data_IF_208709569189
#
_entry.id   IF_208709569189
#
_cell.length_a   1.000
_cell.length_b   1.000
_cell.length_c   1.000
_cell.angle_alpha   90.00
_cell.angle_beta   90.00
_cell.angle_gamma   90.00
#
_symmetry.space_group_name_H-M   'P 1'
#
loop_
_entity.id
_entity.type
_entity.pdbx_description
1 polymer ?
#
# COMPACT_ATOMS: atom_id res chain seq x y z
N UNK A 1 -24.99 45.96 12.09
CA UNK A 1 -26.74 46.66 11.44
C UNK A 1 -26.57 44.74 10.63
N UNK A 2 -28.14 44.21 10.77
CA UNK A 2 -28.77 43.33 9.39
C UNK A 2 -27.98 42.15 8.89
N UNK A 3 -28.29 40.84 9.29
CA UNK A 3 -29.18 39.61 8.94
C UNK A 3 -28.84 39.43 7.42
N UNK A 4 -28.51 38.36 6.99
CA UNK A 4 -30.25 37.24 7.13
C UNK A 4 -29.51 35.61 7.24
N UNK A 5 -30.36 34.79 7.61
CA UNK A 5 -30.45 33.28 7.35
C UNK A 5 -31.11 33.03 6.67
N UNK A 6 -30.43 31.89 5.74
CA UNK A 6 -31.95 31.03 4.72
C UNK A 6 -31.74 29.47 5.21
N UNK A 7 -32.16 28.70 5.87
CA UNK A 7 -32.54 27.45 6.21
C UNK A 7 -33.15 27.15 4.83
N UNK A 8 -33.18 25.56 4.35
CA UNK A 8 -33.97 25.36 3.47
C UNK A 8 -33.73 23.63 3.37
N UNK A 9 -34.82 23.09 4.42
CA UNK A 9 -35.09 21.70 4.51
C UNK A 9 -35.94 21.57 3.23
N UNK A 10 -35.34 20.20 2.51
CA UNK A 10 -35.74 18.91 1.47
C UNK A 10 -35.68 17.34 2.19
N UNK A 11 -37.05 17.41 1.97
CA UNK A 11 -37.49 16.00 2.30
C UNK A 11 -37.00 14.67 1.98
N UNK A 12 -37.16 14.26 2.61
CA UNK A 12 -37.14 11.97 2.65
C UNK A 12 -37.83 11.87 1.07
N UNK A 13 -37.29 10.49 0.43
CA UNK A 13 -38.25 9.65 -0.46
C UNK A 13 -37.46 8.15 0.02
N UNK A 14 -38.45 8.00 0.68
CA UNK A 14 -37.96 5.95 0.83
C UNK A 14 -39.09 5.63 0.04
N UNK A 15 -38.29 4.58 -1.14
CA UNK A 15 -39.23 3.49 -2.05
C UNK A 15 -38.56 2.50 -1.52
N UNK A 16 -39.38 1.56 -0.53
CA UNK A 16 -39.36 -0.26 -0.47
C UNK A 16 -40.14 -0.60 -1.68
N UNK A 17 -39.33 -1.30 -2.20
CA UNK A 17 -39.98 -2.21 -3.52
C UNK A 17 -39.46 -3.83 -3.00
N UNK A 18 -40.23 -4.69 -2.30
CA UNK A 18 -40.17 -6.17 -1.72
C UNK A 18 -40.72 -6.87 -3.34
N UNK A 19 -39.67 -6.81 -4.18
CA UNK A 19 -39.96 -8.01 -5.11
C UNK A 19 -40.10 -9.87 -4.24
N UNK A 20 -40.86 -10.42 -4.54
CA UNK A 20 -41.32 -12.00 -4.02
C UNK A 20 -40.78 -12.93 -4.86
N UNK A 21 -40.57 -13.91 -4.26
CA UNK A 21 -39.82 -14.82 -4.52
C UNK A 21 -40.71 -16.05 -5.87
N UNK A 22 -39.93 -16.45 -7.32
CA UNK A 22 -40.35 -17.59 -7.82
C UNK A 22 -39.45 -18.97 -7.64
N UNK A 23 -40.57 -19.50 -6.86
CA UNK A 23 -40.23 -20.99 -6.95
C UNK A 23 -39.87 -21.43 -8.31
N UNK A 24 -39.00 -22.33 -8.49
CA UNK A 24 -38.81 -22.74 -9.94
C UNK A 24 -38.59 -24.69 -9.23
N UNK A 25 -39.34 -25.76 -9.86
CA UNK A 25 -39.07 -26.91 -9.34
C UNK A 25 -37.79 -27.06 -9.70
N UNK A 26 -37.78 -28.44 -8.74
CA UNK A 26 -37.15 -30.07 -9.29
C UNK A 26 -36.27 -29.92 -10.82
N UNK A 27 -35.28 -30.26 -10.34
CA UNK A 27 -34.18 -31.21 -11.02
C UNK A 27 -33.98 -32.09 -12.69
N UNK A 28 -32.64 -32.33 -13.28
CA UNK A 28 -32.69 -33.78 -12.99
C UNK A 28 -31.23 -34.31 -12.30
N UNK A 29 -31.52 -34.95 -11.61
CA UNK A 29 -29.95 -35.86 -11.05
C UNK A 29 -28.97 -36.47 -12.49
N UNK A 30 -28.37 -35.13 -12.64
CA UNK A 30 -27.28 -35.33 -13.15
C UNK A 30 -25.89 -35.97 -12.10
N UNK A 31 -25.54 -37.22 -12.11
CA UNK A 31 -24.89 -38.00 -11.77
C UNK A 31 -23.46 -36.91 -11.44
N UNK A 32 -22.77 -36.08 -11.02
CA UNK A 32 -21.52 -35.67 -10.94
C UNK A 32 -21.23 -37.09 -10.09
N UNK A 33 -20.34 -37.77 -10.90
CA UNK A 33 -19.46 -38.42 -9.83
C UNK A 33 -18.26 -37.87 -9.18
N UNK A 34 -18.31 -37.35 -8.22
CA UNK A 34 -17.55 -36.65 -7.23
C UNK A 34 -15.95 -37.00 -7.25
N UNK A 35 -15.36 -36.74 -7.82
CA UNK A 35 -13.57 -36.71 -8.20
C UNK A 35 -13.69 -36.71 -7.09
N UNK A 36 -13.48 -37.38 -5.69
CA UNK A 36 -13.09 -37.36 -4.71
C UNK A 36 -11.58 -37.40 -4.74
N UNK A 37 -10.61 -36.10 -4.74
CA UNK A 37 -9.65 -35.82 -4.57
C UNK A 37 -9.13 -36.43 -3.32
N UNK A 38 -8.74 -37.69 -3.22
CA UNK A 38 -7.96 -37.90 -1.95
C UNK A 38 -7.28 -36.89 -1.37
N UNK A 39 -7.01 -36.16 -0.17
CA UNK A 39 -6.44 -35.82 0.21
C UNK A 39 -5.52 -36.63 0.44
N UNK A 40 -4.11 -35.96 -0.73
CA UNK A 40 -2.57 -36.42 0.05
C UNK A 40 -2.37 -36.31 1.55
N UNK A 41 -2.87 -37.55 2.28
CA UNK A 41 -2.33 -37.72 3.69
C UNK A 41 -1.26 -37.68 3.60
N UNK A 42 -0.24 -36.61 4.33
CA UNK A 42 1.13 -36.21 5.12
C UNK A 42 1.70 -35.40 4.05
N UNK A 43 0.57 -34.35 2.84
CA UNK A 43 1.45 -33.45 2.25
C UNK A 43 1.22 -31.93 3.01
N UNK A 44 2.72 -31.33 3.75
CA UNK A 44 2.18 -30.05 4.44
C UNK A 44 2.13 -29.23 3.58
N UNK A 45 1.25 -27.67 3.74
CA UNK A 45 0.37 -26.99 3.05
C UNK A 45 1.67 -26.45 2.49
N UNK A 46 1.70 -26.73 0.58
CA UNK A 46 2.84 -25.92 -0.01
C UNK A 46 2.92 -24.33 0.34
N UNK A 47 1.98 -24.06 0.74
CA UNK A 47 1.92 -22.34 1.18
C UNK A 47 1.44 -22.10 2.70
N UNK A 48 2.35 -21.11 3.18
CA UNK A 48 1.82 -20.90 4.96
C UNK A 48 0.43 -20.33 4.77
N UNK A 49 -0.87 -20.94 5.19
CA UNK A 49 -1.68 -20.34 5.56
C UNK A 49 -1.95 -18.84 6.55
N UNK A 50 -0.98 -18.17 7.76
CA UNK A 50 -1.07 -17.67 7.75
C UNK A 50 -0.38 -16.34 7.02
N UNK A 51 0.78 -16.62 6.26
CA UNK A 51 1.18 -15.76 5.45
C UNK A 51 0.54 -15.28 4.72
N UNK A 52 -0.54 -16.11 3.86
CA UNK A 52 -1.47 -16.01 2.78
C UNK A 52 -2.60 -15.29 3.80
N UNK A 53 -3.07 -15.16 4.47
CA UNK A 53 -4.29 -14.49 5.31
C UNK A 53 -3.49 -12.80 5.19
N UNK A 54 -2.40 -12.78 5.90
CA UNK A 54 -1.75 -11.74 5.93
C UNK A 54 -1.48 -10.99 4.93
N UNK A 55 -0.84 -11.23 3.96
CA UNK A 55 -1.22 -10.51 2.41
C UNK A 55 -2.46 -10.36 1.71
N UNK A 56 -2.96 -11.26 1.95
CA UNK A 56 -4.68 -10.83 1.88
C UNK A 56 -5.23 -9.28 2.41
N UNK A 57 -5.03 -9.59 3.61
CA UNK A 57 -5.21 -8.51 4.58
C UNK A 57 -4.48 -6.82 4.18
N UNK A 58 -3.24 -7.10 3.39
CA UNK A 58 -2.41 -5.94 3.01
C UNK A 58 -2.87 -5.53 2.13
N UNK A 59 -3.06 -6.24 1.18
CA UNK A 59 -4.42 -6.26 -0.32
C UNK A 59 -5.28 -5.09 0.04
N UNK A 60 -5.81 -6.01 1.12
CA UNK A 60 -7.60 -5.26 1.26
C UNK A 60 -7.26 -3.75 1.83
N UNK A 61 -6.04 -3.40 2.41
CA UNK A 61 -5.69 -2.27 3.43
C UNK A 61 -5.42 -1.26 2.51
N UNK A 62 -4.56 -1.54 1.40
CA UNK A 62 -4.34 -0.49 0.51
C UNK A 62 -5.22 -0.35 -0.38
N UNK A 63 -5.75 -0.95 -0.81
CA UNK A 63 -7.28 -0.67 -1.65
C UNK A 63 -8.66 0.16 -1.20
N UNK A 64 -7.92 -0.68 0.34
CA UNK A 64 -9.13 0.74 1.17
C UNK A 64 -8.19 2.32 1.15
N UNK A 65 -7.43 2.37 0.97
CA UNK A 65 -6.59 3.43 1.09
C UNK A 65 -6.88 4.31 -0.28
N UNK A 66 -6.71 3.61 -1.43
CA UNK A 66 -7.13 3.68 -2.64
C UNK A 66 -8.31 4.41 -2.69
N UNK A 67 -9.71 3.92 -1.93
CA UNK A 67 -11.03 4.22 -1.83
C UNK A 67 -11.15 5.54 -1.13
N UNK A 68 -10.38 5.85 -0.40
CA UNK A 68 -10.24 6.69 0.90
C UNK A 68 -9.55 8.28 0.03
N UNK A 69 -8.49 8.17 -0.85
CA UNK A 69 -8.38 9.09 -2.02
C UNK A 69 -8.79 9.32 -2.60
N UNK A 70 -10.29 8.14 -3.76
CA UNK A 70 -10.49 9.16 -4.43
C UNK A 70 -12.02 9.76 -3.86
N UNK A 71 -12.01 9.31 -2.51
CA UNK A 71 -13.07 10.05 -1.84
C UNK A 71 -12.23 11.34 -1.00
N UNK A 72 -11.33 11.52 -1.50
CA UNK A 72 -10.70 12.91 -1.19
C UNK A 72 -10.18 13.03 0.56
N UNK A 73 -10.23 11.87 1.01
CA UNK A 73 -9.98 11.59 2.57
C UNK A 73 -8.85 10.87 2.91
N UNK A 74 -7.39 11.75 2.61
CA UNK A 74 -5.84 11.20 3.22
C UNK A 74 -5.55 10.93 4.46
N UNK A 75 -6.99 11.26 5.63
CA UNK A 75 -6.47 10.90 6.73
C UNK A 75 -7.20 9.68 6.90
N UNK A 76 -8.09 8.97 5.94
CA UNK A 76 -9.06 7.57 5.67
C UNK A 76 -7.70 7.16 5.19
N UNK A 77 -7.18 7.36 4.11
CA UNK A 77 -5.92 6.77 3.66
C UNK A 77 -5.03 6.00 4.54
N UNK A 78 -4.47 7.48 5.43
CA UNK A 78 -3.16 7.12 6.81
C UNK A 78 -3.81 5.87 7.51
N UNK A 79 -5.16 6.27 7.97
CA UNK A 79 -5.63 5.05 8.93
C UNK A 79 -5.66 3.83 8.46
N UNK A 80 -6.04 3.33 7.16
CA UNK A 80 -5.95 2.00 6.29
C UNK A 80 -4.75 1.46 6.54
N UNK A 81 -3.38 2.04 6.36
CA UNK A 81 -2.39 1.57 6.09
C UNK A 81 -1.90 1.44 7.50
N UNK A 82 -1.83 2.66 8.62
CA UNK A 82 -1.59 2.17 10.10
C UNK A 82 -2.40 0.92 10.77
N UNK A 83 -2.91 0.83 10.20
CA UNK A 83 -4.18 -0.30 10.87
C UNK A 83 -3.06 -1.95 10.50
N UNK A 84 -2.26 -1.89 9.50
CA UNK A 84 -2.10 -2.59 8.95
C UNK A 84 -0.42 -3.15 9.77
N UNK A 85 0.26 -1.72 10.16
CA UNK A 85 1.25 -2.68 11.59
C UNK A 85 1.08 -2.46 12.49
N UNK A 86 -0.15 -2.34 12.70
CA UNK A 86 -0.44 -2.15 14.21
C UNK A 86 -1.06 -4.16 14.66
N UNK A 87 -1.69 -4.26 13.08
CA UNK A 87 -2.37 -5.73 13.53
C UNK A 87 -1.16 -7.06 13.73
N UNK A 88 -1.43 -8.01 13.65
CA UNK A 88 -0.90 -9.15 13.78
C UNK A 88 -0.02 -9.73 12.84
N UNK A 89 1.12 -10.09 12.68
CA UNK A 89 2.27 -10.08 11.78
C UNK A 89 2.24 -11.85 11.92
N UNK A 90 2.55 -12.48 11.01
CA UNK A 90 2.96 -13.99 10.87
C UNK A 90 4.86 -13.86 11.85
N UNK A 91 4.42 -15.32 12.42
CA UNK A 91 5.40 -15.33 12.93
C UNK A 91 6.84 -15.55 12.21
N UNK A 92 8.08 -15.62 12.66
CA UNK A 92 9.25 -15.21 11.70
C UNK A 92 9.96 -14.87 10.31
N UNK A 93 8.68 -13.57 10.55
CA UNK A 93 9.03 -12.06 10.03
C UNK A 93 9.55 -12.59 7.95
N UNK A 94 8.50 -13.10 7.12
CA UNK A 94 9.05 -14.04 6.09
C UNK A 94 9.52 -12.43 5.11
N UNK A 95 10.31 -12.73 4.20
CA UNK A 95 10.74 -11.52 2.96
C UNK A 95 9.40 -11.03 2.83
N UNK A 96 8.46 -11.70 2.35
CA UNK A 96 7.61 -10.73 1.44
C UNK A 96 6.86 -10.72 2.77
N UNK A 97 6.53 -10.31 3.75
CA UNK A 97 5.85 -9.65 5.28
C UNK A 97 6.74 -8.59 4.69
N UNK A 98 8.13 -8.16 5.29
CA UNK A 98 9.04 -7.16 5.21
C UNK A 98 8.81 -6.33 4.04
N UNK A 99 8.54 -6.99 2.73
CA UNK A 99 8.25 -6.34 1.40
C UNK A 99 7.22 -5.65 1.57
N UNK A 100 5.97 -6.63 1.87
CA UNK A 100 4.65 -5.51 2.20
C UNK A 100 4.92 -4.42 2.66
N UNK A 101 5.73 -4.87 3.78
CA UNK A 101 5.43 -3.81 4.95
C UNK A 101 6.73 -2.19 4.30
N UNK A 102 7.42 -2.99 3.82
CA UNK A 102 8.36 -1.99 3.47
C UNK A 102 7.61 -0.94 2.27
N UNK A 103 6.67 -1.11 1.34
CA UNK A 103 6.04 -0.72 0.36
C UNK A 103 4.76 0.16 1.07
N UNK A 104 3.98 -0.44 2.74
CA UNK A 104 3.30 0.17 3.41
C UNK A 104 4.10 1.29 3.55
N UNK A 105 5.17 1.70 4.63
CA UNK A 105 5.91 2.74 4.97
C UNK A 105 6.23 3.95 3.90
N UNK A 106 6.64 2.80 2.42
CA UNK A 106 6.74 3.97 1.70
C UNK A 106 5.62 4.59 1.34
N UNK A 107 4.21 4.27 1.21
CA UNK A 107 3.26 4.88 0.87
C UNK A 107 2.54 5.83 2.22
N UNK A 108 2.83 5.53 2.80
CA UNK A 108 2.65 6.25 4.11
C UNK A 108 3.64 7.69 4.42
N UNK A 109 4.74 7.49 3.76
CA UNK A 109 5.73 8.57 3.82
C UNK A 109 5.28 9.43 2.58
N UNK A 110 4.66 9.15 1.74
CA UNK A 110 4.18 9.36 0.84
C UNK A 110 2.88 10.46 1.02
N UNK A 111 1.90 9.83 1.52
CA UNK A 111 0.73 10.54 2.10
C UNK A 111 0.90 11.34 3.21
N UNK A 112 1.74 11.20 4.24
CA UNK A 112 2.20 12.21 5.38
C UNK A 112 2.84 13.29 4.41
N UNK A 113 3.84 13.38 3.20
CA UNK A 113 4.49 14.68 2.93
C UNK A 113 3.48 15.18 2.48
N UNK A 114 2.66 14.80 1.07
CA UNK A 114 1.32 15.14 0.82
C UNK A 114 0.83 16.31 1.64
N UNK A 115 0.46 16.18 2.89
CA UNK A 115 0.05 16.84 4.26
C UNK A 115 1.18 17.88 4.65
N UNK A 116 2.30 18.16 3.88
CA UNK A 116 3.07 18.50 4.91
C UNK A 116 3.92 18.69 6.07
N UNK A 117 3.51 17.17 6.80
CA UNK A 117 4.28 16.48 7.78
C UNK A 117 5.58 15.75 7.05
N UNK A 118 6.53 16.35 7.01
CA UNK A 118 7.55 15.67 6.51
C UNK A 118 8.98 15.10 7.48
N UNK A 119 8.45 15.35 8.71
CA UNK A 119 9.05 14.57 10.02
C UNK A 119 8.33 13.41 9.79
N UNK A 120 7.48 13.14 10.25
CA UNK A 120 6.54 12.11 10.22
C UNK A 120 6.77 10.97 8.83
N UNK A 121 6.76 11.45 7.60
CA UNK A 121 7.62 10.91 6.29
C UNK A 121 8.61 10.08 6.52
N UNK A 122 9.63 11.38 6.96
CA UNK A 122 10.78 10.50 7.28
C UNK A 122 11.17 9.62 8.50
N UNK A 123 10.23 9.31 9.26
CA UNK A 123 10.17 8.44 10.53
C UNK A 123 9.52 6.96 9.60
N UNK A 124 8.49 7.18 8.63
CA UNK A 124 8.28 5.93 8.07
C UNK A 124 9.03 5.73 6.90
N UNK A 125 10.08 6.57 6.39
CA UNK A 125 11.25 5.84 5.24
C UNK A 125 12.28 4.94 5.83
N UNK A 126 12.37 5.52 7.09
CA UNK A 126 13.88 4.96 7.77
C UNK A 126 12.93 3.25 8.45
N UNK A 127 11.94 3.50 8.85
CA UNK A 127 10.88 2.33 9.38
C UNK A 127 10.93 1.25 8.34
N UNK A 128 10.60 1.61 7.09
CA UNK A 128 10.63 0.62 5.88
C UNK A 128 12.06 0.67 5.08
N UNK A 129 12.96 0.96 5.45
CA UNK A 129 14.55 0.81 5.05
C UNK A 129 15.19 0.07 6.26
N UNK A 130 14.38 -0.02 7.46
CA UNK A 130 14.60 -1.02 8.42
C UNK A 130 14.25 -2.31 7.87
N UNK A 131 13.69 -2.38 7.47
CA UNK A 131 13.12 -3.56 6.89
C UNK A 131 13.36 -4.52 5.39
N UNK A 132 13.71 -3.54 4.66
CA UNK A 132 13.92 -3.38 3.16
C UNK A 132 15.76 -3.31 3.35
N UNK A 133 16.46 -4.20 3.86
CA UNK A 133 17.94 -4.23 4.10
C UNK A 133 18.75 -4.47 2.73
N UNK A 134 17.97 -5.94 2.59
CA UNK A 134 19.18 -6.42 0.81
C UNK A 134 18.74 -5.55 -0.10
N UNK A 135 19.54 -5.22 -1.36
CA UNK A 135 19.34 -4.65 -2.84
C UNK A 135 17.82 -5.22 -3.60
N UNK A 136 16.75 -4.62 -3.15
CA UNK A 136 15.40 -5.03 -3.69
C UNK A 136 14.73 -4.00 -4.29
N UNK A 137 14.01 -4.13 -5.43
CA UNK A 137 13.05 -3.18 -5.46
C UNK A 137 12.55 -2.33 -4.84
N UNK A 138 11.65 -2.95 -3.45
CA UNK A 138 11.33 -2.13 -2.06
C UNK A 138 12.22 -0.73 -2.04
N UNK A 139 13.45 -1.59 -1.33
CA UNK A 139 14.26 -0.67 -1.05
C UNK A 139 14.31 0.70 -2.06
N UNK A 140 14.75 0.14 -3.27
CA UNK A 140 14.65 0.95 -4.09
C UNK A 140 13.68 2.04 -4.23
N UNK A 141 12.53 1.49 -4.19
CA UNK A 141 11.35 2.26 -3.98
C UNK A 141 11.27 3.29 -2.89
N UNK A 142 11.93 2.57 -1.93
CA UNK A 142 11.58 3.74 -0.68
C UNK A 142 12.54 5.06 -0.58
N UNK A 143 13.82 4.73 -1.48
CA UNK A 143 14.59 5.72 -1.59
C UNK A 143 14.15 6.66 -2.99
N UNK A 144 13.44 6.07 -4.00
CA UNK A 144 12.52 7.39 -4.87
C UNK A 144 11.17 8.17 -3.73
N UNK A 145 10.79 7.91 -2.96
CA UNK A 145 9.89 8.03 -2.15
C UNK A 145 10.61 9.20 -1.06
N UNK A 146 11.89 9.01 -0.74
CA UNK A 146 12.59 9.63 -0.40
C UNK A 146 12.77 11.09 -1.05
N UNK A 147 13.06 11.12 -2.03
CA UNK A 147 13.05 11.90 -3.33
C UNK A 147 12.07 12.74 -3.38
N UNK A 148 10.84 12.32 -3.37
CA UNK A 148 9.75 12.60 -3.41
C UNK A 148 9.47 13.85 -1.90
N UNK A 149 9.74 13.51 -1.08
CA UNK A 149 9.55 13.84 0.20
C UNK A 149 10.38 14.97 0.33
N UNK A 150 11.51 15.13 -0.47
CA UNK A 150 12.63 16.08 -0.22
C UNK A 150 11.82 16.86 -1.21
N UNK A 151 11.65 16.54 -2.52
CA UNK A 151 11.21 18.07 -3.25
C UNK A 151 9.93 18.43 -3.14
N UNK A 152 8.89 18.03 -2.45
CA UNK A 152 7.62 18.40 -1.26
C UNK A 152 8.13 19.37 -0.60
N UNK A 153 9.41 19.20 0.11
CA UNK A 153 9.83 20.15 0.98
C UNK A 153 10.59 21.17 0.84
N UNK A 154 11.44 21.31 -0.31
CA UNK A 154 12.14 22.21 -1.21
C UNK A 154 11.05 23.10 -1.84
N UNK A 155 9.48 22.67 -2.15
CA UNK A 155 8.62 23.69 -2.52
C UNK A 155 8.24 24.47 -1.31
N UNK A 156 7.81 23.81 0.12
CA UNK A 156 7.21 24.34 1.09
C UNK A 156 8.18 25.58 1.64
N UNK A 157 9.17 24.82 1.74
CA UNK A 157 10.46 25.97 2.47
C UNK A 157 10.41 27.27 1.42
N UNK A 158 10.72 26.98 0.09
CA UNK A 158 10.90 27.74 -1.29
C UNK A 158 9.53 29.19 -0.64
N UNK A 159 8.46 28.07 -0.93
CA UNK A 159 7.03 29.44 -0.52
C UNK A 159 7.13 30.09 0.64
N UNK A 160 7.69 29.59 1.87
CA UNK A 160 7.88 30.61 3.09
C UNK A 160 9.59 31.22 2.66
N UNK A 161 9.96 31.67 1.86
CA UNK A 161 10.97 32.26 1.53
C UNK A 161 12.17 31.45 2.25
N UNK A 162 12.47 30.57 2.60
CA UNK A 162 13.82 29.45 3.34
C UNK A 162 14.27 29.38 2.26
N UNK A 163 15.11 30.08 1.24
CA UNK A 163 15.76 29.72 -0.05
C UNK A 163 16.87 28.67 0.23
N UNK A 164 17.46 28.70 1.02
CA UNK A 164 19.08 28.18 1.28
C UNK A 164 18.41 26.45 1.92
N UNK A 165 17.44 26.67 3.00
CA UNK A 165 16.72 25.27 3.25
C UNK A 165 16.26 24.47 1.81
N UNK A 166 15.48 25.72 1.11
CA UNK A 166 15.01 24.89 -0.27
C UNK A 166 16.08 24.04 -1.03
N UNK A 167 17.03 25.25 -1.36
CA UNK A 167 18.37 24.68 -1.94
C UNK A 167 18.94 22.99 -1.60
N UNK A 168 18.86 23.17 -0.31
CA UNK A 168 19.32 22.01 0.70
C UNK A 168 18.49 20.64 0.63
N UNK A 169 17.20 21.02 0.07
CA UNK A 169 16.07 19.96 0.63
C UNK A 169 15.91 19.84 -0.91
N UNK A 170 16.41 20.33 -2.18
CA UNK A 170 15.91 20.44 -3.67
C UNK A 170 17.46 19.31 -4.28
N UNK A 171 18.46 19.57 -3.35
CA UNK A 171 19.82 18.52 -3.54
C UNK A 171 19.87 17.00 -2.91
N UNK A 172 19.17 16.58 -1.88
CA UNK A 172 19.20 15.96 -0.97
C UNK A 172 17.82 15.19 -2.12
N UNK A 173 16.33 15.29 -2.82
CA UNK A 173 15.80 15.16 -3.71
C UNK A 173 16.37 14.45 -4.50
N UNK A 174 17.56 15.26 -5.39
CA UNK A 174 18.35 14.87 -6.54
C UNK A 174 19.23 13.55 -6.00
N UNK A 175 20.21 13.65 -4.88
CA UNK A 175 21.05 12.42 -4.66
C UNK A 175 20.10 11.15 -4.34
N UNK A 176 18.83 11.42 -3.84
CA UNK A 176 17.94 10.05 -3.36
C UNK A 176 17.53 9.41 -4.87
N UNK A 177 17.30 10.46 -5.88
CA UNK A 177 16.55 9.64 -6.58
C UNK A 177 17.59 8.70 -7.65
N UNK A 178 19.10 9.45 -7.58
CA UNK A 178 20.34 8.98 -8.38
C UNK A 178 20.32 7.69 -7.60
N UNK A 179 20.13 7.70 -6.01
CA UNK A 179 20.64 6.30 -5.63
C UNK A 179 19.55 5.15 -5.94
N UNK A 180 18.29 6.08 -6.00
CA UNK A 180 17.57 4.96 -6.13
C UNK A 180 17.27 4.42 -7.63
N UNK A 181 17.94 4.81 -8.85
CA UNK A 181 18.40 4.54 -9.70
C UNK A 181 19.45 3.33 -9.73
N UNK A 182 20.45 3.71 -9.25
CA UNK A 182 21.55 3.22 -8.98
C UNK A 182 21.08 1.16 -8.32
N UNK A 183 20.42 1.51 -7.51
CA UNK A 183 19.69 0.05 -6.66
C UNK A 183 19.05 -0.63 -7.77
N UNK A 184 18.26 0.49 -8.50
CA UNK A 184 17.32 -0.39 -9.71
C UNK A 184 17.71 -1.20 -10.61
N UNK A 185 19.09 -0.37 -11.06
CA UNK A 185 20.20 -1.05 -11.71
C UNK A 185 21.02 -2.42 -11.77
N UNK A 186 21.18 -2.21 -10.55
CA UNK A 186 21.64 -3.52 -9.69
C UNK A 186 20.58 -4.56 -9.50
N UNK A 187 19.78 -4.37 -9.02
CA UNK A 187 18.49 -5.64 -8.97
C UNK A 187 18.44 -6.27 -10.27
N UNK A 188 17.72 -5.13 -11.54
CA UNK A 188 17.96 -5.50 -12.99
C UNK A 188 18.79 -6.46 -13.84
N UNK A 189 20.52 -6.12 -12.93
CA UNK A 189 21.35 -6.59 -13.31
C UNK A 189 21.59 -8.04 -12.29
N UNK A 190 20.81 -8.64 -11.49
CA UNK A 190 20.87 -9.96 -10.71
C UNK A 190 20.39 -10.48 -11.18
N UNK A 191 18.85 -9.96 -11.43
CA UNK A 191 17.98 -10.64 -12.14
C UNK A 191 18.21 -11.08 -13.40
N UNK A 192 18.89 -10.50 -14.30
CA UNK A 192 19.22 -10.82 -15.52
C UNK A 192 20.76 -11.92 -15.69
N UNK A 193 21.74 -12.02 -14.58
CA UNK A 193 22.71 -13.43 -14.27
C UNK A 193 21.82 -14.40 -13.73
N UNK A 194 20.79 -13.95 -12.72
CA UNK A 194 20.19 -15.37 -12.17
C UNK A 194 19.42 -15.78 -13.36
N UNK A 195 19.42 -15.68 -14.35
CA UNK A 195 18.08 -15.61 -15.14
C UNK A 195 19.04 -16.57 -16.50
N UNK A 196 20.36 -16.30 -16.58
CA UNK A 196 21.29 -16.89 -17.38
C UNK A 196 21.32 -18.19 -16.64
N UNK A 197 21.86 -18.43 -15.56
CA UNK A 197 22.38 -19.28 -14.77
C UNK A 197 21.96 -20.62 -14.72
N UNK A 198 20.55 -20.45 -14.65
CA UNK A 198 19.38 -21.87 -14.62
C UNK A 198 19.45 -22.55 -15.98
N UNK A 199 20.13 -23.27 -15.95
CA UNK A 199 19.70 -24.43 -17.76
C UNK A 199 18.37 -24.55 -17.36
N UNK A 200 17.22 -24.46 -18.34
CA UNK A 200 15.97 -24.82 -18.74
C UNK A 200 15.67 -26.49 -18.86
#
# INVERSE_FOLDING_TARGET
MRRARSLASVALLVVSLAGCGKKHSDAPAGTTAAVSCTPCEGASPVVDPTLLAFLSKARAAHHRADLALEARDQDGAIRALEALGAGHAPPGRPSEVAEVMADTHARLADLRSGKGDFDAAERELEAGLALAVETTHFRGHLIEVRGLVEERRSRALAARGELEAAERARKAAVAAYEAAIAIQDQVIADALESASEKPR
#
